data_IF_017131336224
#
_entry.id   IF_017131336224
#
_cell.length_a   1.000
_cell.length_b   1.000
_cell.length_c   1.000
_cell.angle_alpha   90.00
_cell.angle_beta   90.00
_cell.angle_gamma   90.00
#
_symmetry.space_group_name_H-M   'P 1'
#
loop_
_entity.id
_entity.type
_entity.pdbx_description
1 polymer ?
#
# COMPACT_ATOMS: atom_id res chain seq x y z
N UNK A 1 32.00 6.08 -3.29
CA UNK A 1 32.01 3.98 -3.82
C UNK A 1 30.43 4.53 -3.01
N UNK A 2 29.43 3.49 -3.93
CA UNK A 2 28.07 2.89 -3.64
C UNK A 2 28.19 2.30 -2.12
N UNK A 3 27.58 2.68 -1.68
CA UNK A 3 27.76 2.04 0.16
C UNK A 3 26.85 0.80 0.21
N UNK A 4 25.58 1.17 -0.90
CA UNK A 4 24.45 -0.57 -0.68
C UNK A 4 24.81 -1.27 -1.84
N UNK A 5 25.25 -0.78 -3.00
CA UNK A 5 25.47 -2.03 -3.86
C UNK A 5 27.28 -2.82 -4.11
N UNK A 6 27.43 -2.51 -2.68
CA UNK A 6 28.94 -3.30 -1.74
C UNK A 6 28.26 -3.79 -1.29
N UNK A 7 26.76 -3.81 -0.60
CA UNK A 7 26.15 -5.15 0.21
C UNK A 7 25.57 -6.41 -0.23
N UNK A 8 25.68 -7.51 0.95
CA UNK A 8 25.45 -8.66 0.16
C UNK A 8 23.98 -8.59 -0.19
N UNK A 9 23.14 -8.91 -1.27
CA UNK A 9 21.64 -8.94 -1.92
C UNK A 9 20.70 -9.42 -0.75
N UNK A 10 21.31 -10.45 0.35
CA UNK A 10 20.67 -11.02 1.50
C UNK A 10 20.21 -10.28 2.57
N UNK A 11 21.18 -8.90 2.53
CA UNK A 11 20.71 -7.91 3.22
C UNK A 11 19.72 -6.94 2.84
N UNK A 12 20.28 -6.70 1.48
CA UNK A 12 18.86 -6.08 1.20
C UNK A 12 17.85 -5.94 0.78
N UNK A 13 17.65 -7.72 0.33
CA UNK A 13 16.23 -7.95 0.38
C UNK A 13 15.47 -8.63 1.60
N UNK A 14 16.17 -8.37 2.48
CA UNK A 14 16.07 -8.60 4.50
C UNK A 14 15.49 -7.08 4.54
N UNK A 15 16.20 -6.07 4.25
CA UNK A 15 15.24 -5.19 4.89
C UNK A 15 14.11 -4.19 3.72
N UNK A 16 13.89 -4.70 2.43
CA UNK A 16 12.55 -4.72 1.98
C UNK A 16 11.67 -5.65 2.27
N UNK A 17 11.81 -6.31 2.84
CA UNK A 17 10.54 -7.21 3.40
C UNK A 17 10.51 -7.33 4.90
N UNK A 18 11.44 -6.31 5.89
CA UNK A 18 11.30 -6.22 6.80
C UNK A 18 10.06 -5.09 6.95
N UNK A 19 10.22 -4.07 5.98
CA UNK A 19 9.76 -2.61 5.77
C UNK A 19 8.20 -3.63 4.67
N UNK A 20 8.35 -4.06 4.08
CA UNK A 20 6.80 -4.66 3.76
C UNK A 20 6.09 -5.39 4.61
N UNK A 21 6.51 -5.86 5.48
CA UNK A 21 6.13 -6.67 6.83
C UNK A 21 5.09 -5.55 7.69
N UNK A 22 6.40 -4.30 7.79
CA UNK A 22 6.16 -3.26 8.60
C UNK A 22 4.81 -2.22 8.02
N UNK A 23 4.89 -1.73 6.85
CA UNK A 23 3.64 -1.95 6.49
C UNK A 23 2.62 -2.54 6.16
N UNK A 24 2.12 -3.58 6.27
CA UNK A 24 1.19 -4.54 6.26
C UNK A 24 0.99 -4.50 7.89
N UNK A 25 1.87 -4.13 8.77
CA UNK A 25 1.53 -4.15 10.15
C UNK A 25 0.59 -2.97 10.47
N UNK A 26 0.70 -2.39 10.06
CA UNK A 26 0.39 -0.61 10.33
C UNK A 26 -1.52 -0.97 9.78
N UNK A 27 -1.73 -1.09 8.69
CA UNK A 27 -2.85 -1.81 8.03
C UNK A 27 -3.42 -2.44 9.08
N UNK A 28 -3.07 -3.63 9.55
CA UNK A 28 -3.51 -4.62 10.59
C UNK A 28 -3.87 -3.81 11.91
N UNK A 29 -2.96 -3.17 12.45
CA UNK A 29 -3.09 -2.02 13.98
C UNK A 29 -4.09 -0.90 13.43
N UNK A 30 -4.05 -0.47 12.27
CA UNK A 30 -5.36 0.62 12.06
C UNK A 30 -6.86 -0.29 12.07
N UNK A 31 -7.33 -1.74 11.35
CA UNK A 31 -8.25 -2.17 11.44
C UNK A 31 -8.11 -2.29 13.11
N UNK A 32 -7.39 -2.68 13.72
CA UNK A 32 -7.48 -3.46 15.15
C UNK A 32 -8.06 -2.41 16.20
N UNK A 33 -7.71 -1.34 16.26
CA UNK A 33 -8.07 0.71 17.01
C UNK A 33 -8.96 0.69 16.05
N UNK A 34 -9.39 0.94 14.81
CA UNK A 34 -10.56 1.32 14.46
C UNK A 34 -11.89 -0.20 15.39
N UNK A 35 -11.74 -0.76 14.99
CA UNK A 35 -12.60 -2.11 15.56
C UNK A 35 -12.66 -1.74 16.88
N UNK A 36 -11.95 -1.24 17.54
CA UNK A 36 -11.97 -1.51 19.32
C UNK A 36 -12.61 -0.38 19.28
N UNK A 37 -12.57 0.94 18.69
CA UNK A 37 -13.03 2.25 18.87
C UNK A 37 -14.37 2.91 18.70
N UNK A 38 -14.75 1.90 17.46
CA UNK A 38 -16.21 1.84 16.88
C UNK A 38 -16.89 0.57 18.48
N UNK A 39 -16.03 -0.72 18.51
CA UNK A 39 -16.92 -1.31 19.51
C UNK A 39 -17.26 -1.03 20.88
N UNK A 40 -16.38 0.35 21.28
CA UNK A 40 -16.17 0.46 22.68
C UNK A 40 -17.67 1.40 23.08
N UNK A 41 -17.61 2.23 21.78
CA UNK A 41 -19.40 3.19 21.60
C UNK A 41 -20.14 2.11 21.99
N UNK A 42 -20.22 1.28 20.82
CA UNK A 42 -21.45 -0.36 20.72
C UNK A 42 -21.62 -1.16 21.51
N UNK A 43 -20.60 -1.05 22.48
CA UNK A 43 -20.50 -2.07 23.73
C UNK A 43 -21.42 -1.47 24.50
N UNK A 44 -21.62 -0.08 24.96
CA UNK A 44 -22.35 0.87 25.97
C UNK A 44 -24.02 0.48 24.90
N UNK A 45 -24.17 0.49 23.79
CA UNK A 45 -25.33 0.60 23.26
C UNK A 45 -25.87 -0.94 23.11
N UNK A 46 -24.61 -2.09 23.61
CA UNK A 46 -25.11 -3.42 23.82
C UNK A 46 -25.83 -3.61 25.09
N UNK A 47 -25.11 -3.11 25.68
CA UNK A 47 -25.96 -3.63 27.05
C UNK A 47 -27.07 -2.96 27.48
N UNK A 48 -27.64 -2.03 26.86
CA UNK A 48 -28.74 -1.98 26.27
C UNK A 48 -29.68 -2.56 25.60
N UNK A 49 -29.53 -3.59 24.99
CA UNK A 49 -29.77 -4.48 23.77
C UNK A 49 -29.46 -5.87 23.67
N UNK A 50 -29.66 -6.61 24.23
CA UNK A 50 -30.04 -7.95 25.02
C UNK A 50 -29.97 -8.57 23.52
N UNK A 51 -29.41 -9.23 22.31
CA UNK A 51 -29.28 -10.04 21.44
C UNK A 51 -27.81 -10.67 20.90
N UNK A 52 -28.13 -11.98 20.05
CA UNK A 52 -26.96 -13.08 20.03
C UNK A 52 -26.11 -12.67 18.92
N UNK A 53 -25.29 -11.17 19.11
CA UNK A 53 -24.72 -10.99 17.52
C UNK A 53 -22.86 -10.17 17.53
N UNK A 54 -22.72 -10.94 18.77
CA UNK A 54 -21.32 -10.40 18.87
C UNK A 54 -20.12 -11.63 18.21
N UNK A 55 -21.10 -12.50 17.53
CA UNK A 55 -19.93 -13.63 16.83
C UNK A 55 -19.69 -12.66 15.71
N UNK A 56 -20.91 -12.27 15.18
CA UNK A 56 -20.24 -11.27 13.33
C UNK A 56 -19.57 -10.58 13.90
N UNK A 57 -18.70 -9.72 14.56
CA UNK A 57 -18.19 -8.63 14.33
C UNK A 57 -16.70 -9.14 14.38
N UNK A 58 -16.30 -10.23 14.87
CA UNK A 58 -15.00 -10.76 14.81
C UNK A 58 -14.44 -11.74 13.50
N UNK A 59 -15.43 -11.96 13.08
CA UNK A 59 -15.75 -12.83 11.57
C UNK A 59 -15.80 -11.82 10.76
N UNK A 60 -16.33 -10.54 10.43
CA UNK A 60 -16.22 -9.74 9.79
C UNK A 60 -14.81 -8.60 9.42
N UNK A 61 -14.36 -8.91 10.54
CA UNK A 61 -12.93 -8.02 10.59
C UNK A 61 -11.98 -8.79 10.38
N UNK A 62 -11.95 -9.98 10.22
CA UNK A 62 -11.09 -11.26 9.71
C UNK A 62 -11.01 -11.25 8.17
N UNK A 63 -12.12 -11.00 7.81
CA UNK A 63 -12.75 -11.42 6.60
C UNK A 63 -12.34 -10.37 6.18
N UNK A 64 -12.29 -8.65 6.26
CA UNK A 64 -12.34 -7.85 5.53
C UNK A 64 -10.49 -7.37 5.49
N UNK A 65 -9.30 -7.83 6.44
CA UNK A 65 -8.21 -8.25 6.91
C UNK A 65 -7.44 -8.86 6.05
N UNK A 66 -8.24 -9.85 5.50
CA UNK A 66 -7.57 -11.02 5.10
C UNK A 66 -7.75 -10.51 3.12
N UNK A 67 -8.97 -9.78 3.18
CA UNK A 67 -9.14 -8.89 1.80
C UNK A 67 -8.31 -8.10 1.32
N UNK A 68 -8.09 -7.59 2.69
CA UNK A 68 -7.14 -5.96 2.55
C UNK A 68 -5.29 -6.75 2.34
N UNK A 69 -4.87 -7.55 2.72
CA UNK A 69 -4.24 -8.38 2.70
C UNK A 69 -3.88 -8.94 1.03
N UNK A 70 -4.74 -9.55 0.96
CA UNK A 70 -5.05 -9.90 -0.73
C UNK A 70 -4.75 -9.30 -1.78
N UNK A 71 -5.16 -7.70 -1.43
CA UNK A 71 -5.25 -6.70 -2.55
C UNK A 71 -3.64 -6.50 -2.71
N UNK A 72 -2.90 -6.11 -1.07
CA UNK A 72 -1.43 -6.01 -0.79
C UNK A 72 -0.56 -6.95 -1.69
N UNK A 73 -0.82 -8.15 -1.42
CA UNK A 73 0.42 -9.08 -2.00
C UNK A 73 -0.13 -8.96 -3.60
N UNK A 74 -1.21 -8.97 -4.13
CA UNK A 74 -1.61 -9.17 -5.43
C UNK A 74 -0.88 -7.73 -6.07
N UNK A 75 -1.14 -6.52 -5.39
CA UNK A 75 -0.47 -5.20 -5.78
C UNK A 75 1.57 -5.12 -5.95
N UNK A 76 1.49 -5.79 -4.97
CA UNK A 76 2.92 -6.27 -5.02
C UNK A 76 3.61 -7.37 -5.94
N UNK A 77 2.69 -7.99 -5.89
CA UNK A 77 3.08 -9.15 -7.63
C UNK A 77 3.03 -8.45 -8.74
N UNK A 78 1.58 -8.00 -8.69
CA UNK A 78 1.57 -7.61 -10.28
C UNK A 78 2.94 -6.40 -10.31
N UNK A 79 3.15 -5.62 -9.50
CA UNK A 79 4.35 -4.12 -9.79
C UNK A 79 5.84 -5.70 -9.64
N UNK A 80 5.76 -6.17 -9.26
CA UNK A 80 6.99 -6.76 -9.54
C UNK A 80 7.01 -7.65 -10.68
N UNK A 81 6.09 -8.11 -11.20
CA UNK A 81 5.44 -8.58 -12.54
C UNK A 81 6.21 -7.71 -13.98
N UNK A 82 5.35 -6.18 -13.84
CA UNK A 82 5.33 -5.23 -14.79
C UNK A 82 6.74 -4.47 -14.79
N UNK A 83 7.27 -4.35 -13.65
CA UNK A 83 8.62 -3.82 -13.61
C UNK A 83 9.87 -5.09 -14.31
N UNK A 84 9.99 -6.09 -13.72
CA UNK A 84 10.51 -7.18 -14.44
C UNK A 84 10.42 -7.47 -15.91
N UNK A 85 9.11 -7.63 -16.37
CA UNK A 85 8.79 -7.71 -18.04
C UNK A 85 8.39 -6.75 -18.97
N UNK A 86 8.73 -5.17 -18.44
CA UNK A 86 8.13 -4.29 -19.24
C UNK A 86 9.71 -3.22 -19.33
N UNK A 87 10.57 -3.78 -18.36
CA UNK A 87 11.22 -2.28 -18.32
C UNK A 87 13.01 -3.54 -18.26
N UNK A 88 14.20 -2.94 -17.98
CA UNK A 88 15.36 -3.26 -18.35
C UNK A 88 16.02 -3.88 -16.51
N UNK A 89 15.11 -3.72 -15.66
CA UNK A 89 15.20 -4.24 -14.39
C UNK A 89 15.36 -5.99 -14.33
N UNK A 90 16.35 -5.82 -13.67
CA UNK A 90 16.82 -7.80 -12.99
C UNK A 90 15.54 -8.20 -12.30
N UNK A 91 15.06 -9.41 -12.08
CA UNK A 91 13.97 -9.78 -11.10
C UNK A 91 14.09 -9.38 -9.90
N UNK A 92 15.81 -9.21 -9.26
CA UNK A 92 15.81 -9.19 -8.20
C UNK A 92 15.91 -7.85 -7.62
N UNK A 93 16.17 -6.73 -8.65
CA UNK A 93 15.27 -5.30 -8.27
C UNK A 93 14.30 -5.21 -8.56
N UNK A 94 13.66 -5.42 -9.17
CA UNK A 94 12.01 -5.55 -9.42
C UNK A 94 11.66 -6.20 -8.08
N UNK A 95 12.02 -7.11 -8.02
CA UNK A 95 10.73 -8.06 -6.56
C UNK A 95 11.26 -6.58 -5.37
N UNK A 96 12.75 -6.25 -4.90
CA UNK A 96 12.76 -5.36 -3.73
C UNK A 96 12.17 -3.89 -3.92
N UNK A 97 12.00 -3.37 -5.34
CA UNK A 97 11.69 -2.10 -5.59
C UNK A 97 9.95 -2.40 -4.97
N UNK A 98 8.94 -3.44 -5.93
CA UNK A 98 7.83 -3.75 -5.57
C UNK A 98 7.42 -3.81 -3.91
N UNK A 99 8.28 -4.28 -3.60
CA UNK A 99 8.60 -4.63 -1.90
C UNK A 99 8.59 -3.34 -0.82
N UNK A 100 9.83 -2.33 -1.55
CA UNK A 100 9.67 -1.23 -1.33
C UNK A 100 8.47 -0.28 -1.43
N UNK A 101 8.00 -0.34 -2.47
CA UNK A 101 7.17 0.60 -3.01
C UNK A 101 6.12 0.57 -2.27
N UNK A 102 5.11 -0.36 -1.45
CA UNK A 102 3.88 -0.49 -1.59
C UNK A 102 3.94 -0.08 0.01
N UNK A 103 5.02 -0.09 0.63
CA UNK A 103 4.63 0.43 1.74
C UNK A 103 4.97 1.80 1.88
N UNK A 104 5.15 2.38 1.08
CA UNK A 104 5.49 3.95 0.46
C UNK A 104 6.91 4.25 0.85
N UNK A 105 7.91 3.11 0.88
CA UNK A 105 9.52 3.30 1.83
C UNK A 105 10.12 4.48 0.40
N UNK A 106 9.83 3.65 -0.90
CA UNK A 106 10.98 4.27 -1.57
C UNK A 106 12.59 4.40 -1.90
N UNK A 107 12.68 3.21 -0.82
CA UNK A 107 14.15 2.56 -1.19
C UNK A 107 14.61 1.53 -1.97
N UNK A 108 15.76 2.00 -2.65
CA UNK A 108 16.34 1.36 -3.90
C UNK A 108 17.20 0.49 -3.50
N UNK A 109 17.91 -0.49 -4.30
CA UNK A 109 19.00 -1.50 -4.54
C UNK A 109 20.12 -0.60 -4.66
N UNK A 110 20.39 0.42 -4.79
CA UNK A 110 21.63 1.31 -4.87
C UNK A 110 21.41 2.80 -3.97
N UNK A 111 22.39 3.26 -3.49
CA UNK A 111 22.34 4.43 -3.08
C UNK A 111 22.12 5.71 -4.27
N UNK A 112 21.93 5.20 -5.87
CA UNK A 112 21.33 6.28 -6.79
C UNK A 112 19.90 5.77 -6.48
N UNK A 113 19.45 5.08 -5.86
CA UNK A 113 17.73 4.89 -5.83
C UNK A 113 17.34 4.28 -7.73
N UNK A 114 16.26 4.88 -7.95
CA UNK A 114 15.67 4.48 -9.06
C UNK A 114 16.16 4.99 -9.69
N UNK A 115 16.98 6.36 -10.04
CA UNK A 115 17.77 7.25 -11.35
C UNK A 115 18.98 6.62 -11.68
N UNK A 116 19.29 4.90 -10.82
CA UNK A 116 20.53 4.44 -11.83
C UNK A 116 19.67 3.54 -13.46
N UNK A 117 18.68 3.77 -13.63
CA UNK A 117 17.97 2.77 -14.62
C UNK A 117 17.73 3.64 -15.67
N UNK A 118 17.85 5.05 -15.54
CA UNK A 118 17.18 6.10 -16.22
C UNK A 118 16.51 5.84 -17.51
N UNK A 119 15.13 5.22 -16.83
CA UNK A 119 14.07 4.64 -17.77
C UNK A 119 12.89 5.22 -17.12
N UNK A 120 12.17 6.08 -17.90
CA UNK A 120 10.88 6.81 -17.51
C UNK A 120 9.43 5.85 -17.32
N UNK A 121 9.68 4.78 -18.21
CA UNK A 121 9.09 3.34 -17.86
C UNK A 121 8.93 3.06 -16.72
N UNK A 122 10.21 2.68 -15.47
CA UNK A 122 10.46 2.36 -14.42
C UNK A 122 9.70 3.50 -13.53
N UNK A 123 10.45 4.58 -13.59
CA UNK A 123 9.66 5.62 -12.66
C UNK A 123 8.22 5.65 -12.95
N UNK A 124 7.34 5.78 -13.91
CA UNK A 124 6.07 6.02 -13.97
C UNK A 124 5.36 4.86 -13.27
N UNK A 125 5.82 3.22 -13.78
CA UNK A 125 5.68 2.06 -12.63
C UNK A 125 5.22 2.54 -11.40
N UNK A 126 6.36 2.90 -10.79
CA UNK A 126 6.54 2.82 -9.33
C UNK A 126 5.80 3.81 -8.65
N UNK A 127 5.96 5.21 -9.36
CA UNK A 127 5.13 6.70 -9.45
C UNK A 127 3.08 5.98 -9.37
N UNK A 128 3.20 5.24 -10.01
CA UNK A 128 1.87 4.80 -10.11
C UNK A 128 0.70 3.71 -9.04
N UNK A 129 2.10 2.74 -8.64
CA UNK A 129 1.97 2.16 -7.33
C UNK A 129 2.26 2.85 -6.04
N UNK A 130 3.36 3.59 -5.77
CA UNK A 130 3.20 4.66 -4.59
C UNK A 130 1.69 5.68 -4.55
N UNK A 131 1.11 6.32 -5.35
CA UNK A 131 -0.06 6.92 -5.57
C UNK A 131 -0.87 5.92 -5.14
N UNK A 132 -1.20 4.51 -5.30
CA UNK A 132 -2.83 3.78 -5.48
C UNK A 132 -2.50 3.19 -4.34
N UNK A 133 -0.88 2.97 -3.40
CA UNK A 133 -1.09 3.00 -1.66
C UNK A 133 -1.04 3.57 -1.30
N UNK A 134 -1.11 5.14 -1.56
CA UNK A 134 -1.34 6.06 -0.49
C UNK A 134 -2.94 6.13 -0.61
N UNK A 135 -3.78 5.75 -1.59
CA UNK A 135 -4.88 5.52 -0.94
C UNK A 135 -5.86 4.43 0.43
N UNK A 136 -6.86 4.64 0.35
CA UNK A 136 -7.68 4.23 1.43
C UNK A 136 -7.84 2.57 1.15
N UNK A 137 -6.73 1.46 1.13
CA UNK A 137 -7.04 0.49 0.98
C UNK A 137 -8.93 -0.29 0.90
N UNK A 138 -9.82 0.17 1.51
CA UNK A 138 -11.05 0.44 1.57
C UNK A 138 -11.71 0.73 0.17
N UNK A 139 -11.07 1.58 -0.49
CA UNK A 139 -11.52 2.47 -1.52
C UNK A 139 -10.95 1.23 -2.56
N UNK A 140 -9.56 0.89 -2.72
CA UNK A 140 -9.13 -0.14 -3.45
C UNK A 140 -10.60 -1.36 -3.46
N UNK A 141 -10.81 -1.56 -2.47
CA UNK A 141 -11.49 -2.76 -1.63
C UNK A 141 -12.52 -2.66 -3.04
N UNK A 142 -13.58 -1.48 -2.96
CA UNK A 142 -14.89 -1.27 -3.68
C UNK A 142 -14.47 -1.00 -5.39
N UNK A 143 -13.16 -0.61 -5.36
CA UNK A 143 -12.68 -1.22 -7.02
C UNK A 143 -12.68 -2.19 -7.64
N UNK A 144 -12.09 -2.84 -6.90
CA UNK A 144 -12.03 -4.43 -7.20
C UNK A 144 -13.92 -5.16 -7.14
N UNK A 145 -14.69 -4.75 -6.29
CA UNK A 145 -15.71 -5.20 -5.82
C UNK A 145 -16.94 -4.71 -6.99
N UNK A 146 -16.48 -3.89 -7.74
CA UNK A 146 -17.47 -3.59 -8.70
C UNK A 146 -17.98 -2.05 -8.29
N UNK A 147 -18.41 -1.52 -7.31
CA UNK A 147 -18.49 -0.61 -6.64
C UNK A 147 -18.15 0.64 -6.92
N UNK A 148 -17.80 1.14 -8.39
CA UNK A 148 -16.66 2.09 -8.67
C UNK A 148 -17.24 3.41 -8.33
N UNK A 149 -18.79 3.59 -8.24
CA UNK A 149 -19.70 5.02 -8.17
C UNK A 149 -19.67 5.37 -6.38
N UNK A 150 -19.09 4.59 -5.70
CA UNK A 150 -18.80 5.25 -4.29
C UNK A 150 -17.28 5.66 -4.29
N UNK A 151 -16.80 4.98 -4.76
CA UNK A 151 -15.39 5.34 -5.22
C UNK A 151 -15.20 7.22 -5.46
N UNK A 152 -16.12 7.76 -6.13
CA UNK A 152 -15.78 9.38 -6.97
C UNK A 152 -16.81 9.68 -6.06
N UNK A 153 -17.52 9.46 -5.09
CA UNK A 153 -17.71 10.40 -4.10
C UNK A 153 -17.13 10.26 -2.17
N UNK A 154 -16.16 9.75 -2.45
CA UNK A 154 -15.19 10.06 -1.22
C UNK A 154 -14.54 11.19 -1.33
N UNK A 155 -15.02 12.20 -0.24
CA UNK A 155 -14.08 13.18 0.31
C UNK A 155 -12.79 13.28 0.24
N UNK A 156 -12.53 11.90 1.01
CA UNK A 156 -10.77 11.95 1.18
C UNK A 156 -10.18 11.95 0.09
N UNK A 157 -10.24 10.53 -0.68
CA UNK A 157 -9.93 10.26 -2.54
C UNK A 157 -9.89 11.95 -2.87
N UNK A 158 -10.56 12.88 -2.97
CA UNK A 158 -10.83 13.90 -4.06
C UNK A 158 -9.66 14.85 -3.62
N UNK A 159 -9.83 15.07 -2.16
CA UNK A 159 -8.86 15.76 -1.30
C UNK A 159 -7.44 15.43 -1.29
N UNK A 160 -7.23 13.86 -1.50
CA UNK A 160 -5.74 13.54 -1.75
C UNK A 160 -5.36 13.45 -3.62
N UNK A 161 -6.17 13.83 -4.42
CA UNK A 161 -6.14 13.67 -5.54
C UNK A 161 -5.80 15.13 -5.69
N UNK A 162 -6.50 16.44 -4.76
CA UNK A 162 -6.15 17.61 -5.33
C UNK A 162 -5.00 18.02 -4.89
N UNK A 163 -4.73 17.69 -3.68
CA UNK A 163 -3.30 18.35 -3.17
C UNK A 163 -2.17 17.67 -4.29
N UNK A 164 -1.88 16.21 -4.52
CA UNK A 164 -1.02 15.80 -5.34
C UNK A 164 -1.23 16.40 -6.86
N UNK A 165 -2.13 16.39 -7.07
CA UNK A 165 -2.58 17.42 -8.88
C UNK A 165 -1.73 18.92 -8.09
N UNK A 166 -1.89 19.43 -7.05
CA UNK A 166 -1.54 20.87 -6.73
C UNK A 166 0.34 20.96 -6.51
N UNK A 167 0.96 19.77 -5.79
CA UNK A 167 1.83 19.72 -5.63
C UNK A 167 3.16 19.26 -6.70
N UNK A 168 2.24 18.87 -7.65
CA UNK A 168 2.37 18.52 -9.00
C UNK A 168 3.21 19.53 -10.52
N UNK A 169 1.97 20.34 -9.82
CA UNK A 169 1.73 21.76 -10.62
C UNK A 169 3.24 22.63 -10.28
N UNK A 170 3.12 22.36 -9.17
CA UNK A 170 4.52 23.30 -8.22
C UNK A 170 5.85 22.58 -8.44
N UNK A 171 5.71 21.36 -8.71
CA UNK A 171 7.42 21.12 -8.90
C UNK A 171 7.33 21.35 -10.41
N UNK A 172 6.45 21.17 -11.26
CA UNK A 172 6.53 22.06 -13.07
C UNK A 172 6.68 23.22 -13.26
N UNK A 173 6.52 24.25 -12.52
CA UNK A 173 6.47 25.54 -12.56
C UNK A 173 7.53 25.78 -11.71
N UNK A 174 8.38 24.95 -10.84
CA UNK A 174 9.97 25.59 -10.62
C UNK A 174 11.02 24.93 -11.48
#
# INVERSE_FOLDING_TARGET
GDCLGSQRKSLILWRSVSQWIGGMGVIMLGLLIFSRALGGGMALARAELTGPSVSNLGTTLESTARKLWGIYVGLTVLQAILLSQLTSMGPFDAVNYALTTMPSGGFGTTDSGIMQFDDYIIESIVMVFMLLTCINFSLLYFAFSGRSNEIWKDEELRTYLLIVFIAWIAMALN
#
